data_IF_486322759112
#
_entry.id   IF_486322759112
#
_cell.length_a   1.000
_cell.length_b   1.000
_cell.length_c   1.000
_cell.angle_alpha   90.00
_cell.angle_beta   90.00
_cell.angle_gamma   90.00
#
_symmetry.space_group_name_H-M   'P 1'
#
loop_
_entity.id
_entity.type
_entity.pdbx_description
1 polymer ?
#
# COMPACT_ATOMS: atom_id res chain seq x y z
N UNK A 1 -18.35 -4.44 11.55
CA UNK A 1 -17.90 -5.50 11.28
C UNK A 1 -16.12 -5.34 11.41
N UNK A 2 -15.72 -5.60 12.87
CA UNK A 2 -14.03 -5.51 12.93
C UNK A 2 -13.07 -6.39 12.70
N UNK A 3 -12.53 -6.32 11.24
CA UNK A 3 -11.25 -7.51 10.84
C UNK A 3 -10.04 -7.12 11.93
N UNK A 4 -10.04 -8.57 12.19
CA UNK A 4 -8.54 -8.17 13.10
C UNK A 4 -7.41 -9.06 12.63
N UNK A 5 -6.58 -8.54 11.52
CA UNK A 5 -5.10 -9.05 11.04
C UNK A 5 -4.50 -9.18 11.81
N UNK A 6 -3.65 -10.48 11.90
CA UNK A 6 -2.36 -10.91 12.95
C UNK A 6 -0.78 -11.01 11.94
N UNK A 7 -0.05 -9.86 11.46
CA UNK A 7 0.83 -10.09 10.84
C UNK A 7 1.99 -10.75 11.97
N UNK A 8 2.31 -12.18 11.57
CA UNK A 8 2.97 -13.23 12.42
C UNK A 8 4.43 -12.76 11.29
N UNK A 9 5.52 -12.21 12.18
CA UNK A 9 7.16 -12.43 11.22
C UNK A 9 7.59 -13.62 11.51
N UNK A 10 6.87 -14.67 10.77
CA UNK A 10 7.36 -16.41 11.00
C UNK A 10 8.33 -16.60 9.37
N UNK A 11 9.60 -16.09 9.48
CA UNK A 11 10.42 -16.17 8.33
C UNK A 11 10.32 -17.68 8.38
N UNK A 12 9.15 -18.30 7.04
CA UNK A 12 9.12 -19.85 6.78
C UNK A 12 9.44 -19.97 5.34
N UNK A 13 10.51 -20.56 4.85
CA UNK A 13 10.81 -20.78 3.67
C UNK A 13 9.73 -21.64 2.49
N UNK A 14 9.37 -20.49 1.57
CA UNK A 14 8.51 -21.08 0.65
C UNK A 14 8.94 -21.20 -0.74
N UNK A 15 8.76 -23.00 -0.43
CA UNK A 15 9.56 -23.24 -2.38
C UNK A 15 8.27 -23.68 -3.04
N UNK A 16 7.40 -23.05 -2.66
CA UNK A 16 6.49 -23.30 -3.69
C UNK A 16 6.52 -23.57 -5.28
N UNK A 17 6.25 -24.57 -6.13
CA UNK A 17 6.94 -25.44 -7.50
C UNK A 17 7.14 -24.71 -8.23
N UNK A 18 6.66 -23.60 -8.44
CA UNK A 18 6.97 -22.63 -9.56
C UNK A 18 7.90 -21.65 -8.99
N UNK A 19 8.53 -21.68 -8.32
CA UNK A 19 9.50 -20.53 -8.13
C UNK A 19 10.89 -20.58 -8.47
N UNK A 20 11.89 -20.02 -8.73
CA UNK A 20 13.14 -20.81 -9.10
C UNK A 20 13.84 -20.20 -7.80
N UNK A 21 13.43 -19.39 -6.73
CA UNK A 21 14.17 -19.30 -5.53
C UNK A 21 13.12 -19.16 -4.42
N UNK A 22 13.71 -19.16 -2.86
CA UNK A 22 13.08 -19.60 -1.74
C UNK A 22 12.26 -17.73 -1.54
N UNK A 23 11.30 -18.34 -1.71
CA UNK A 23 10.41 -16.78 -0.24
C UNK A 23 10.13 -16.89 0.39
N UNK A 24 9.45 -15.86 1.57
CA UNK A 24 9.07 -15.94 2.78
C UNK A 24 8.14 -15.76 3.06
N UNK A 25 6.73 -15.89 3.49
CA UNK A 25 5.46 -14.96 3.60
C UNK A 25 6.18 -14.44 5.16
N UNK A 26 5.60 -12.81 4.77
CA UNK A 26 5.43 -12.12 5.92
C UNK A 26 3.84 -11.64 6.39
N UNK A 27 2.92 -12.26 5.80
CA UNK A 27 1.60 -12.33 6.62
C UNK A 27 0.66 -13.56 6.47
N UNK A 28 0.56 -14.31 7.80
CA UNK A 28 -0.68 -15.28 7.16
C UNK A 28 -1.84 -14.63 7.70
N UNK A 29 -2.79 -14.83 6.87
CA UNK A 29 -3.81 -14.75 6.66
C UNK A 29 -5.07 -15.14 7.44
N UNK A 30 -5.14 -14.83 7.91
CA UNK A 30 -6.67 -15.73 8.59
C UNK A 30 -8.04 -16.24 7.83
N UNK A 31 -8.00 -15.63 7.15
CA UNK A 31 -9.22 -15.38 6.04
C UNK A 31 -8.68 -15.56 4.55
N UNK A 32 -8.84 -16.32 3.82
CA UNK A 32 -8.90 -16.67 2.35
C UNK A 32 -8.85 -15.00 1.45
N UNK A 33 -7.81 -14.61 1.50
CA UNK A 33 -7.29 -12.73 0.80
C UNK A 33 -6.70 -13.77 -0.50
N UNK A 34 -7.07 -13.19 -1.49
CA UNK A 34 -6.38 -13.96 -2.99
C UNK A 34 -5.16 -13.33 -2.97
N UNK A 35 -4.59 -12.61 -2.00
CA UNK A 35 -2.75 -12.29 -2.35
C UNK A 35 -2.43 -12.95 -0.76
N UNK A 36 -0.73 -12.52 -1.53
CA UNK A 36 0.27 -12.79 0.18
C UNK A 36 1.13 -11.96 -0.24
N UNK A 37 2.23 -11.15 0.90
CA UNK A 37 3.14 -10.12 1.28
C UNK A 37 4.09 -11.15 1.36
N UNK A 38 5.18 -11.30 0.36
CA UNK A 38 6.25 -12.33 0.45
C UNK A 38 8.06 -11.29 0.44
N UNK A 39 8.74 -11.87 1.11
CA UNK A 39 9.55 -11.40 0.95
C UNK A 39 10.85 -12.44 -0.14
N UNK A 40 11.23 -11.57 -0.56
CA UNK A 40 12.15 -11.96 -1.87
C UNK A 40 13.58 -12.26 -1.35
N UNK A 41 14.01 -12.84 -2.23
CA UNK A 41 16.23 -12.85 -1.74
C UNK A 41 16.60 -12.01 -2.44
N UNK A 42 16.21 -11.12 -2.59
CA UNK A 42 16.73 -9.81 -3.30
C UNK A 42 16.95 -9.00 -2.41
N UNK A 43 15.73 -9.08 -1.20
CA UNK A 43 15.59 -8.61 0.08
C UNK A 43 14.43 -7.52 -0.04
N UNK A 44 13.99 -7.59 -1.26
CA UNK A 44 12.33 -6.51 -1.61
C UNK A 44 10.82 -7.62 -1.05
N UNK A 45 10.52 -6.66 -0.61
CA UNK A 45 9.05 -6.91 -0.36
C UNK A 45 8.21 -6.33 -1.65
N UNK A 46 7.01 -7.82 -2.12
CA UNK A 46 6.38 -7.69 -2.82
C UNK A 46 5.31 -8.38 -2.79
N UNK A 47 3.91 -8.44 -3.49
CA UNK A 47 2.71 -8.62 -3.34
C UNK A 47 2.55 -9.28 -3.89
N UNK A 48 1.89 -10.24 -4.17
CA UNK A 48 1.45 -11.51 -5.27
C UNK A 48 -0.34 -12.09 -5.10
N UNK A 49 -1.00 -11.96 -6.29
CA UNK A 49 -1.99 -12.89 -6.21
C UNK A 49 -1.63 -14.79 -5.79
N UNK A 50 -2.26 -15.19 -5.28
CA UNK A 50 -2.34 -16.67 -4.86
C UNK A 50 -3.45 -17.19 -5.19
N UNK A 51 -3.14 -18.97 -5.80
CA UNK A 51 -4.07 -19.28 -6.63
C UNK A 51 -3.64 -20.03 -7.85
N UNK A 52 -4.08 -20.95 -8.46
CA UNK A 52 -3.90 -21.86 -9.28
C UNK A 52 -3.34 -21.18 -10.68
N UNK A 53 -2.28 -21.57 -11.08
CA UNK A 53 -1.92 -21.14 -12.26
C UNK A 53 -1.40 -19.22 -12.48
N UNK A 54 -1.08 -19.07 -10.95
CA UNK A 54 0.29 -18.05 -10.92
C UNK A 54 1.36 -17.80 -11.75
N UNK A 55 2.04 -16.67 -12.35
CA UNK A 55 3.22 -16.03 -13.27
C UNK A 55 3.34 -15.01 -12.62
N UNK A 56 5.24 -15.37 -12.48
CA UNK A 56 6.22 -14.30 -12.26
C UNK A 56 5.85 -12.71 -12.55
N UNK A 57 4.92 -12.79 -13.73
CA UNK A 57 4.18 -11.30 -13.74
C UNK A 57 3.10 -10.82 -12.97
N UNK A 58 2.93 -11.50 -12.19
CA UNK A 58 1.78 -11.26 -11.11
C UNK A 58 2.02 -10.83 -10.05
N UNK A 59 3.44 -10.24 -9.28
CA UNK A 59 4.08 -9.93 -8.75
C UNK A 59 4.28 -8.62 -8.58
N UNK A 60 3.82 -7.81 -7.75
CA UNK A 60 4.31 -6.38 -7.46
C UNK A 60 5.13 -6.52 -6.52
N UNK A 61 6.38 -5.70 -7.04
CA UNK A 61 6.86 -4.87 -5.74
C UNK A 61 6.95 -4.08 -4.86
N UNK A 62 6.30 -4.13 -3.68
CA UNK A 62 6.09 -2.91 -3.39
C UNK A 62 7.21 -1.96 -1.94
N UNK A 63 8.11 -2.87 -1.50
CA UNK A 63 9.13 -1.74 -0.63
C UNK A 63 10.34 -2.54 -1.15
N UNK A 64 11.33 -1.62 -1.05
CA UNK A 64 13.09 -2.35 -1.53
C UNK A 64 13.58 -2.93 -0.43
N UNK A 65 13.04 -2.91 0.65
CA UNK A 65 13.77 -3.39 2.02
C UNK A 65 12.52 -3.88 2.89
N UNK A 66 12.26 -4.77 3.88
CA UNK A 66 11.53 -5.23 5.18
C UNK A 66 11.14 -3.86 5.85
N UNK A 67 12.50 -3.09 6.20
CA UNK A 67 12.19 -2.02 6.82
C UNK A 67 10.99 -0.74 6.87
N UNK A 68 10.96 -0.63 5.24
CA UNK A 68 9.81 0.31 4.81
C UNK A 68 8.39 -0.22 5.01
N UNK A 69 8.17 -1.85 4.72
CA UNK A 69 7.22 -1.92 5.47
C UNK A 69 6.64 -2.06 6.68
N UNK A 70 7.70 -1.95 7.86
CA UNK A 70 7.67 -1.84 9.28
C UNK A 70 6.94 0.15 9.74
N UNK A 71 8.00 1.02 8.87
CA UNK A 71 7.65 1.75 8.82
C UNK A 71 6.16 1.96 8.09
N UNK A 72 5.66 2.01 6.93
CA UNK A 72 4.60 1.66 6.70
C UNK A 72 3.36 1.96 7.60
N UNK A 73 3.57 0.72 8.64
CA UNK A 73 3.09 0.32 8.99
C UNK A 73 2.35 1.16 10.41
N UNK A 74 3.75 1.29 10.79
CA UNK A 74 4.03 2.43 11.81
C UNK A 74 3.66 3.80 11.98
N UNK A 75 3.83 4.35 10.42
CA UNK A 75 2.56 5.29 10.00
C UNK A 75 1.07 5.62 10.07
N UNK A 76 1.06 4.06 9.54
CA UNK A 76 -0.55 3.61 10.05
C UNK A 76 -0.91 3.53 11.47
N UNK A 77 -0.59 3.55 12.50
CA UNK A 77 -1.10 3.79 13.61
C UNK A 77 -0.57 4.53 14.27
N UNK A 78 0.03 5.63 13.90
CA UNK A 78 0.44 6.66 14.49
C UNK A 78 -0.72 7.55 14.02
N UNK A 79 -0.80 7.37 13.13
CA UNK A 79 -2.45 8.35 12.63
C UNK A 79 -3.61 7.76 12.93
N UNK A 80 -3.65 6.22 13.10
CA UNK A 80 -5.26 5.83 13.86
C UNK A 80 -5.74 6.65 14.87
N UNK A 81 -5.27 7.85 15.51
CA UNK A 81 -5.48 8.70 16.38
C UNK A 81 -6.45 9.55 15.78
N UNK A 82 -5.96 10.05 14.53
CA UNK A 82 -6.37 11.42 13.63
C UNK A 82 -7.95 10.98 12.99
N UNK A 83 -8.77 12.08 12.38
CA UNK A 83 -9.05 11.81 11.36
C UNK A 83 -9.39 11.65 10.35
N UNK A 84 -9.88 10.37 10.18
CA UNK A 84 -9.95 9.57 8.58
C UNK A 84 -10.33 9.86 7.96
N UNK A 85 -9.98 10.34 6.36
CA UNK A 85 -11.28 9.98 5.01
C UNK A 85 -10.09 9.59 4.03
N UNK A 86 -11.24 8.25 3.39
CA UNK A 86 -10.66 7.82 2.57
C UNK A 86 -11.27 8.37 1.20
N UNK A 87 -10.53 8.43 0.07
CA UNK A 87 -11.24 8.82 -0.75
C UNK A 87 -11.99 7.91 -2.11
N UNK A 88 -13.42 8.20 -2.84
CA UNK A 88 -13.70 7.52 -3.52
C UNK A 88 -12.46 6.78 -4.48
N UNK A 89 -12.91 5.64 -4.71
CA UNK A 89 -12.20 4.84 -5.91
C UNK A 89 -11.14 5.30 -6.74
N UNK A 90 -9.95 5.54 -6.53
CA UNK A 90 -9.23 6.10 -7.68
C UNK A 90 -8.62 5.73 -9.07
N UNK A 91 -8.63 5.92 -10.33
CA UNK A 91 -8.20 5.10 -11.02
C UNK A 91 -6.17 5.16 -10.79
N UNK A 92 -5.98 3.78 -11.39
CA UNK A 92 -4.15 4.04 -11.30
C UNK A 92 -3.52 5.16 -12.33
N UNK A 93 -4.29 5.49 -13.38
CA UNK A 93 -3.65 6.73 -14.53
C UNK A 93 -3.79 8.15 -13.34
N UNK A 94 -5.00 7.84 -12.94
CA UNK A 94 -5.28 9.38 -11.83
C UNK A 94 -4.18 8.98 -10.44
N UNK A 95 -3.91 7.71 -9.77
CA UNK A 95 -3.21 8.21 -8.96
C UNK A 95 -2.17 8.17 -9.27
N UNK A 96 -0.86 7.94 -10.33
CA UNK A 96 0.09 7.91 -11.06
C UNK A 96 0.28 9.86 -11.23
N UNK A 97 -0.41 10.64 -11.59
CA UNK A 97 -1.22 11.75 -11.44
C UNK A 97 -0.89 12.50 -10.38
N UNK A 98 -1.92 12.36 -9.32
CA UNK A 98 -1.58 12.46 -8.32
C UNK A 98 -0.20 12.47 -7.43
N UNK A 99 0.43 11.45 -7.64
CA UNK A 99 1.78 11.13 -7.27
C UNK A 99 2.86 12.10 -7.69
N UNK A 100 2.88 12.46 -9.01
CA UNK A 100 3.86 13.60 -9.78
C UNK A 100 3.35 14.90 -8.85
N UNK A 101 1.74 15.22 -8.93
CA UNK A 101 1.60 16.87 -8.54
C UNK A 101 1.87 16.49 -6.70
N UNK A 102 1.60 15.78 -6.03
CA UNK A 102 2.22 15.64 -4.55
C UNK A 102 3.65 15.67 -4.05
N UNK A 103 4.43 15.68 -5.55
CA UNK A 103 6.18 15.88 -5.36
C UNK A 103 6.20 17.50 -4.74
N UNK A 104 5.31 18.42 -4.26
CA UNK A 104 5.63 19.38 -3.97
C UNK A 104 5.35 19.28 -2.15
N UNK A 105 5.11 18.34 -1.62
CA UNK A 105 4.66 17.68 -0.19
C UNK A 105 6.11 17.03 0.34
N UNK A 106 6.78 17.57 1.49
CA UNK A 106 7.38 16.48 2.21
C UNK A 106 7.22 15.06 1.97
N UNK A 107 7.92 14.44 1.54
CA UNK A 107 7.48 12.78 1.52
C UNK A 107 8.18 12.70 2.67
N UNK A 108 7.93 11.42 3.17
CA UNK A 108 8.32 10.81 4.69
C UNK A 108 8.64 9.62 3.97
N UNK A 109 10.21 9.15 3.66
CA UNK A 109 10.99 8.74 2.67
C UNK A 109 10.98 7.19 3.19
N UNK A 110 10.94 6.67 4.86
CA UNK A 110 10.70 5.67 5.71
C UNK A 110 9.36 4.49 5.33
N UNK A 111 8.81 5.33 5.46
CA UNK A 111 7.51 4.47 5.12
C UNK A 111 6.96 4.53 3.63
N UNK A 112 7.78 5.41 2.80
CA UNK A 112 7.49 5.26 1.66
C UNK A 112 8.39 4.10 0.30
N UNK A 113 7.40 3.87 -0.40
CA UNK A 113 8.02 2.19 -1.48
C UNK A 113 7.88 2.35 -3.19
N UNK A 114 7.45 1.79 -3.71
CA UNK A 114 7.61 1.75 -5.37
C UNK A 114 6.40 1.86 -5.68
N UNK A 115 5.20 1.67 -4.99
CA UNK A 115 3.93 1.48 -4.98
C UNK A 115 2.97 2.42 -4.28
N UNK A 116 3.46 2.48 -3.11
CA UNK A 116 3.12 3.34 -2.08
C UNK A 116 4.08 4.40 -1.32
N UNK A 117 3.15 5.55 -1.43
CA UNK A 117 3.65 6.86 -0.94
C UNK A 117 3.20 7.63 0.37
N UNK A 118 3.57 8.27 1.16
CA UNK A 118 3.72 8.96 2.55
C UNK A 118 3.72 10.43 2.18
N UNK A 119 3.22 11.05 2.82
CA UNK A 119 3.59 12.37 2.23
C UNK A 119 3.04 13.79 4.03
N UNK A 120 3.80 13.78 4.39
CA UNK A 120 3.22 14.91 5.64
C UNK A 120 3.20 16.70 5.67
N UNK A 121 2.28 17.47 5.87
CA UNK A 121 2.43 18.71 5.80
C UNK A 121 1.38 19.16 6.72
N UNK A 122 1.73 20.62 7.39
CA UNK A 122 1.09 21.21 8.48
C UNK A 122 0.13 20.56 8.97
N UNK A 123 -0.36 19.18 9.63
CA UNK A 123 -1.96 18.74 10.11
C UNK A 123 -2.14 17.73 9.57
N UNK A 124 -2.08 17.61 8.36
CA UNK A 124 -1.91 16.46 7.77
C UNK A 124 -1.34 15.39 7.36
N UNK A 125 -1.81 14.06 7.25
CA UNK A 125 -0.93 12.97 6.72
C UNK A 125 -1.52 12.66 4.97
N UNK A 126 -0.85 12.08 4.36
CA UNK A 126 -1.28 11.45 2.95
C UNK A 126 -0.96 10.22 2.71
N UNK A 127 -1.68 9.06 2.36
CA UNK A 127 -0.98 7.57 1.95
C UNK A 127 -1.37 7.61 0.27
N UNK A 128 -0.87 7.11 -0.32
CA UNK A 128 -0.93 6.68 -1.79
C UNK A 128 -0.86 5.42 -1.92
N UNK A 129 -1.52 4.49 -2.57
CA UNK A 129 -1.56 3.02 -2.56
C UNK A 129 -1.91 2.96 -4.14
N UNK A 130 -1.00 2.64 -5.32
CA UNK A 130 -1.27 1.48 -6.40
C UNK A 130 -0.87 0.20 -6.14
N UNK A 131 -0.69 -0.51 -5.41
CA UNK A 131 -0.18 -1.70 -4.99
C UNK A 131 -1.54 -2.15 -5.76
N UNK A 132 -2.76 -2.77 -5.37
CA UNK A 132 -3.74 -3.00 -5.11
C UNK A 132 -4.06 -2.85 -7.04
N UNK A 133 -3.85 -1.63 -7.50
CA UNK A 133 -3.90 -0.89 -8.73
C UNK A 133 -3.40 -2.07 -9.66
N UNK A 134 -2.05 -2.05 -9.21
CA UNK A 134 -1.13 -2.97 -10.11
C UNK A 134 -1.41 -4.95 -10.00
N UNK A 135 -2.25 -5.12 -8.78
CA UNK A 135 -1.74 -6.72 -8.83
C UNK A 135 -3.15 -6.75 -9.23
N UNK A 136 -4.41 -6.25 -9.29
CA UNK A 136 -5.62 -6.59 -9.79
C UNK A 136 -6.21 -5.49 -11.09
N UNK A 137 -5.32 -6.17 -11.95
CA UNK A 137 -5.32 -4.51 -13.42
C UNK A 137 -6.91 -4.88 -13.86
N UNK A 138 -7.64 -6.33 -13.70
CA UNK A 138 -8.79 -6.82 -14.97
C UNK A 138 -9.62 -6.47 -14.08
N UNK A 139 -9.71 -6.06 -12.83
CA UNK A 139 -11.41 -5.93 -12.06
C UNK A 139 -12.19 -5.20 -12.23
N UNK A 140 -11.72 -4.17 -13.84
CA UNK A 140 -13.02 -2.87 -13.88
C UNK A 140 -13.75 -1.76 -12.59
N UNK A 141 -12.62 -1.76 -11.59
CA UNK A 141 -12.77 -1.00 -10.17
C UNK A 141 -11.09 -0.54 -9.71
N UNK A 142 -11.40 1.02 -9.69
CA UNK A 142 -9.89 1.32 -8.98
C UNK A 142 -10.00 0.64 -7.24
N UNK A 143 -8.97 0.21 -7.76
CA UNK A 143 -8.28 -0.75 -6.20
C UNK A 143 -6.99 0.05 -5.98
N UNK A 144 -6.65 1.39 -6.53
CA UNK A 144 -5.93 2.42 -5.35
C UNK A 144 -6.31 3.64 -4.73
N UNK A 145 -5.80 3.32 -3.78
CA UNK A 145 -6.38 3.89 -2.14
C UNK A 145 -5.58 4.95 -2.00
N UNK A 146 -6.24 6.16 -1.81
CA UNK A 146 -6.22 7.89 -1.18
C UNK A 146 -6.47 7.87 0.21
N UNK A 147 -5.36 7.90 1.22
CA UNK A 147 -5.98 8.06 2.53
C UNK A 147 -5.31 9.31 2.90
N UNK A 148 -6.07 10.07 3.56
CA UNK A 148 -6.17 11.35 4.23
C UNK A 148 -6.12 11.42 5.52
N UNK A 149 -5.29 11.38 6.87
CA UNK A 149 -5.43 11.85 8.15
C UNK A 149 -5.02 13.62 8.44
N UNK A 150 -6.25 13.67 9.67
CA UNK A 150 -5.40 14.73 10.02
C UNK A 150 -6.43 14.76 11.04
N UNK A 151 -6.24 16.06 11.89
CA UNK A 151 -6.65 16.40 13.69
C UNK A 151 -8.42 16.72 13.78
N UNK A 152 -9.03 16.97 12.29
CA UNK A 152 -10.54 16.89 11.87
C UNK A 152 -10.93 16.32 11.28
N UNK A 153 -11.86 15.91 10.97
CA UNK A 153 -12.70 15.32 9.79
C UNK A 153 -13.08 16.26 8.61
N UNK A 154 -12.80 17.70 9.14
CA UNK A 154 -12.85 19.03 8.14
C UNK A 154 -12.13 19.43 7.31
N UNK A 155 -10.67 19.04 8.19
CA UNK A 155 -9.58 19.13 7.42
C UNK A 155 -8.91 18.13 6.96
N UNK A 156 -9.45 16.58 7.45
CA UNK A 156 -9.02 15.39 6.20
C UNK A 156 -9.54 15.91 4.74
N UNK A 157 -11.08 16.25 5.40
CA UNK A 157 -12.01 16.59 4.26
C UNK A 157 -11.18 17.57 2.79
N UNK A 158 -10.70 18.92 3.50
CA UNK A 158 -10.32 20.25 3.26
C UNK A 158 -8.82 19.38 2.20
N UNK A 159 -7.96 18.90 2.68
CA UNK A 159 -6.71 17.98 2.23
C UNK A 159 -6.68 17.19 1.40
N UNK A 160 -8.21 16.84 1.23
CA UNK A 160 -8.31 15.59 -0.08
C UNK A 160 -8.73 16.87 -0.89
N UNK A 161 -9.73 17.44 -0.53
CA UNK A 161 -10.47 18.22 -1.62
C UNK A 161 -9.43 19.27 -2.46
N UNK A 162 -8.12 19.54 -1.51
CA UNK A 162 -7.14 20.33 -2.14
C UNK A 162 -6.12 19.19 -2.89
N UNK A 163 -5.74 18.17 -2.70
CA UNK A 163 -5.41 16.74 -3.31
C UNK A 163 -5.70 16.80 -5.03
N UNK A 164 -7.09 16.33 -4.66
CA UNK A 164 -7.91 15.69 -5.89
C UNK A 164 -7.70 17.22 -6.68
N UNK A 165 -8.13 18.63 -6.54
CA UNK A 165 -8.41 19.40 -7.03
C UNK A 165 -7.31 19.48 -7.96
N UNK A 166 -5.90 19.53 -7.85
CA UNK A 166 -4.89 19.31 -8.45
C UNK A 166 -4.88 17.79 -9.48
N UNK A 167 -6.22 17.18 -9.56
CA UNK A 167 -6.22 16.46 -10.88
C UNK A 167 -7.11 17.04 -12.31
N UNK A 168 -7.39 18.13 -11.72
CA UNK A 168 -8.03 19.24 -12.83
C UNK A 168 -7.65 19.77 -13.50
#
# INVERSE_FOLDING_TARGET
MHFRERMVFEPRPDFGGARDEPWIDLVEHSTAIPWSILLRADGAVAYTVTGPGWTPEDVVKVFAHPDALIEDAALHEESASWAWKRSEAISLSDAERLRERARGLPLLEEGTGLTQWWWEDEGFRVFLSTTMGRLFPAQQRPTCTLDVWAKTAREAQAAEARLLSRLG
#
